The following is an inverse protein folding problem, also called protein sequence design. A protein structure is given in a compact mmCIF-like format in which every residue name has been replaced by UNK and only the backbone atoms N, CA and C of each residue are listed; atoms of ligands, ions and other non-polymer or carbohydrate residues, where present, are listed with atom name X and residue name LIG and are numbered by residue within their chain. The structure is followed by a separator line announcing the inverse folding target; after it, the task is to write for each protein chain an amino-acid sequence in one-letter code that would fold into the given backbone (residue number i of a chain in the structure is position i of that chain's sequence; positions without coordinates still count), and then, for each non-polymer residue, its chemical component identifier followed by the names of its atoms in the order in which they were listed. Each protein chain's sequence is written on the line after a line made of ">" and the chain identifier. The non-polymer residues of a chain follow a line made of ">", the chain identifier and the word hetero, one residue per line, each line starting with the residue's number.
data_IF_292870687645
#
_entry.id   IF_292870687645
#
_cell.length_a   1.000
_cell.length_b   1.000
_cell.length_c   1.000
_cell.angle_alpha   90.00
_cell.angle_beta   90.00
_cell.angle_gamma   90.00
#
_symmetry.space_group_name_H-M   'P 1'
#
loop_
_entity.id
_entity.type
_entity.pdbx_description
1 polymer ?
#
# COMPACT_ATOMS: atom_id res chain seq x y z
N UNK A 1 20.10 -18.96 10.53
CA UNK A 1 18.94 -17.96 10.60
C UNK A 1 18.33 -17.00 9.52
N UNK A 2 19.02 -17.78 8.25
CA UNK A 2 19.18 -16.23 7.20
C UNK A 2 18.34 -16.36 6.12
N UNK A 3 17.32 -17.93 5.58
CA UNK A 3 16.77 -17.65 4.35
C UNK A 3 15.24 -17.53 5.01
N UNK A 4 14.79 -17.70 6.22
CA UNK A 4 13.44 -17.91 6.77
C UNK A 4 13.23 -16.42 7.01
N UNK A 5 14.17 -15.43 7.32
CA UNK A 5 13.60 -14.31 7.22
C UNK A 5 13.30 -13.63 5.81
N UNK A 6 14.21 -14.16 5.08
CA UNK A 6 13.81 -13.23 4.02
C UNK A 6 12.46 -13.94 3.36
N UNK A 7 12.38 -14.80 3.29
CA UNK A 7 11.35 -15.82 3.02
C UNK A 7 9.99 -14.97 3.27
N UNK A 8 9.65 -14.64 4.58
CA UNK A 8 8.63 -13.90 5.80
C UNK A 8 8.59 -12.87 5.52
N UNK A 9 9.86 -11.67 4.80
CA UNK A 9 9.93 -10.41 4.48
C UNK A 9 9.14 -10.34 3.17
N UNK A 10 9.80 -11.41 1.86
CA UNK A 10 9.13 -11.00 0.78
C UNK A 10 7.66 -11.78 1.07
N UNK A 11 7.30 -12.97 1.63
CA UNK A 11 5.71 -12.89 1.01
C UNK A 11 4.62 -11.69 2.02
N UNK A 12 5.42 -11.25 3.18
CA UNK A 12 4.85 -9.55 3.82
C UNK A 12 4.69 -8.84 2.36
N UNK A 13 5.39 -8.70 1.61
CA UNK A 13 5.53 -8.00 0.60
C UNK A 13 4.78 -7.86 -0.68
N UNK A 14 4.82 -9.30 -0.81
CA UNK A 14 3.58 -9.92 -1.61
C UNK A 14 2.25 -9.48 -1.60
N UNK A 15 2.11 -10.31 -0.53
CA UNK A 15 0.36 -9.69 -0.27
C UNK A 15 0.06 -8.51 0.31
N UNK A 16 1.02 -7.65 0.68
CA UNK A 16 0.89 -5.81 1.15
C UNK A 16 0.10 -5.29 -0.45
N UNK A 17 1.78 -6.09 -1.56
CA UNK A 17 1.30 -5.85 -2.82
C UNK A 17 -0.09 -6.11 -3.01
N UNK A 18 -0.45 -7.58 -2.91
CA UNK A 18 -1.70 -7.98 -3.56
C UNK A 18 -3.10 -7.36 -3.00
N UNK A 19 -2.80 -6.80 -1.79
CA UNK A 19 -3.94 -5.91 -1.25
C UNK A 19 -4.32 -4.59 -1.48
N UNK A 20 -2.75 -3.60 -2.18
CA UNK A 20 -2.85 -2.60 -2.54
C UNK A 20 -3.20 -2.96 -4.01
N UNK A 21 -3.18 -3.60 -4.70
CA UNK A 21 -3.15 -3.75 -6.80
C UNK A 21 -4.96 -3.90 -6.54
N UNK A 22 -5.68 -5.27 -5.50
CA UNK A 22 -6.65 -5.30 -5.17
C UNK A 22 -7.48 -3.87 -4.87
N UNK A 23 -7.16 -3.17 -3.79
CA UNK A 23 -8.11 -2.25 -3.34
C UNK A 23 -7.92 -1.05 -4.70
N UNK A 24 -6.76 -1.08 -5.43
CA UNK A 24 -6.37 0.14 -6.53
C UNK A 24 -7.99 -0.35 -7.59
N UNK A 25 -7.89 -1.63 -7.78
CA UNK A 25 -8.73 -2.06 -8.91
C UNK A 25 -9.71 -2.15 -8.51
N UNK A 26 -10.53 -2.09 -7.22
CA UNK A 26 -12.23 -2.17 -6.90
C UNK A 26 -12.42 -1.39 -6.82
N UNK A 27 -10.84 0.14 -6.65
CA UNK A 27 -11.65 1.36 -6.33
C UNK A 27 -11.88 2.42 -7.75
N UNK A 28 -11.10 1.51 -8.63
CA UNK A 28 -11.09 2.15 -10.08
C UNK A 28 -12.26 1.67 -11.04
N UNK A 29 -13.05 0.13 -10.57
CA UNK A 29 -14.05 -0.28 -10.86
C UNK A 29 -15.11 -0.11 -10.20
N UNK A 30 -15.00 0.52 -9.23
CA UNK A 30 -16.57 1.47 -8.67
C UNK A 30 -17.02 -0.17 -7.55
N UNK A 31 -16.40 -0.91 -7.60
CA UNK A 31 -16.45 -1.98 -6.53
C UNK A 31 -16.20 -1.99 -5.52
N UNK A 32 -15.52 -1.08 -5.36
CA UNK A 32 -15.12 -0.90 -3.24
C UNK A 32 -15.84 -0.13 -2.25
N UNK A 33 -16.85 -1.00 -2.10
CA UNK A 33 -18.22 0.04 -0.83
C UNK A 33 -17.58 -0.18 0.03
N UNK A 34 -18.21 1.04 1.27
CA UNK A 34 -17.97 1.41 1.90
C UNK A 34 -17.54 0.59 3.40
N UNK A 35 -18.71 -0.34 3.47
CA UNK A 35 -19.42 -1.15 4.11
C UNK A 35 -17.88 -2.05 4.01
N UNK A 36 -16.90 -2.00 3.28
CA UNK A 36 -15.63 -3.26 3.34
C UNK A 36 -14.83 -3.20 4.29
N UNK A 37 -14.39 -4.38 4.85
CA UNK A 37 -13.30 -3.56 5.78
C UNK A 37 -11.84 -3.38 5.30
N UNK A 38 -11.70 -3.39 3.81
CA UNK A 38 -10.39 -3.23 2.79
C UNK A 38 -10.85 -1.84 2.11
N UNK A 39 -9.28 -0.54 2.20
CA UNK A 39 -9.74 0.38 2.10
C UNK A 39 -8.90 1.16 3.29
N UNK A 40 -8.52 2.91 2.26
CA UNK A 40 -7.87 3.84 3.29
C UNK A 40 -9.10 4.68 4.02
N UNK A 41 -8.92 4.00 5.55
CA UNK A 41 -10.04 4.47 6.64
C UNK A 41 -9.40 5.89 7.29
N UNK A 42 -9.64 6.91 6.44
CA UNK A 42 -9.97 7.83 7.89
C UNK A 42 -10.65 8.66 7.99
N UNK A 43 -10.89 9.57 8.75
CA UNK A 43 -11.88 10.67 9.14
C UNK A 43 -12.55 11.25 8.62
N UNK A 44 -12.27 11.53 7.22
CA UNK A 44 -12.58 12.33 6.56
C UNK A 44 -13.36 10.77 5.24
N UNK A 45 -12.56 10.20 4.80
CA UNK A 45 -12.77 9.03 4.03
C UNK A 45 -13.89 8.57 3.94
N UNK A 46 -14.33 8.08 5.72
CA UNK A 46 -15.56 7.20 6.73
C UNK A 46 -16.71 7.97 6.13
N UNK A 47 -16.64 9.51 6.01
CA UNK A 47 -17.77 10.15 6.44
C UNK A 47 -19.19 10.32 5.35
N UNK A 48 -18.78 9.92 4.11
CA UNK A 48 -20.16 9.98 2.95
C UNK A 48 -19.50 9.09 1.49
N UNK A 49 -20.40 8.36 1.08
CA UNK A 49 -20.07 7.29 0.03
C UNK A 49 -19.52 8.29 -1.05
N UNK A 50 -19.79 9.14 -1.32
CA UNK A 50 -19.26 9.98 -1.98
C UNK A 50 -17.67 10.47 -2.15
N UNK A 51 -17.58 11.09 -0.87
CA UNK A 51 -15.93 11.05 -0.54
C UNK A 51 -15.13 9.88 -0.22
N UNK A 52 -15.71 8.80 0.23
CA UNK A 52 -15.18 7.20 -0.09
C UNK A 52 -14.60 6.80 -1.62
N UNK A 53 -16.03 7.09 -2.19
CA UNK A 53 -15.75 6.23 -3.84
C UNK A 53 -14.71 7.15 -4.35
N UNK A 54 -14.92 8.63 -4.17
CA UNK A 54 -13.90 9.46 -5.07
C UNK A 54 -12.81 9.91 -5.06
N UNK A 55 -12.09 9.66 -3.25
CA UNK A 55 -10.76 9.38 -2.36
C UNK A 55 -10.00 8.36 -3.04
N UNK A 56 -10.95 7.23 -3.27
CA UNK A 56 -10.51 5.84 -3.43
C UNK A 56 -9.71 5.64 -4.94
N UNK A 57 -10.20 6.37 -5.65
CA UNK A 57 -10.56 6.25 -6.95
C UNK A 57 -9.43 7.35 -7.43
N UNK A 58 -8.92 8.22 -6.85
CA UNK A 58 -7.93 9.33 -6.97
C UNK A 58 -6.60 8.61 -6.33
N UNK A 59 -6.61 7.64 -5.32
CA UNK A 59 -5.64 7.56 -4.75
C UNK A 59 -5.25 5.88 -5.22
N UNK A 60 -6.17 5.30 -6.27
CA UNK A 60 -6.14 4.17 -6.65
C UNK A 60 -4.47 4.10 -7.95
N UNK A 61 -3.94 4.93 -8.45
CA UNK A 61 -3.36 4.83 -9.49
C UNK A 61 -1.72 4.74 -8.36
N UNK A 62 -1.88 5.72 -7.09
CA UNK A 62 -0.92 5.47 -6.56
C UNK A 62 -0.63 4.01 -5.31
N UNK A 63 -1.70 3.21 -5.25
CA UNK A 63 -1.85 2.28 -4.99
C UNK A 63 -1.22 1.16 -5.75
N UNK A 64 -1.63 1.19 -6.60
CA UNK A 64 -0.80 0.46 -8.16
C UNK A 64 0.63 1.02 -7.68
N UNK A 65 0.89 1.99 -7.76
CA UNK A 65 2.65 1.64 -7.79
C UNK A 65 2.83 1.43 -6.27
N UNK A 66 2.69 1.64 -5.22
CA UNK A 66 2.35 1.00 -3.56
C UNK A 66 2.69 -0.41 -4.28
N UNK A 67 2.29 -1.24 -4.88
CA UNK A 67 2.21 -2.89 -5.22
C UNK A 67 3.26 -3.28 -5.87
N UNK A 68 3.61 -2.03 -7.42
CA UNK A 68 4.73 -2.58 -8.04
C UNK A 68 5.95 -2.98 -7.20
N UNK A 69 6.21 -1.50 -5.98
CA UNK A 69 7.17 -1.04 -5.47
C UNK A 69 7.44 -2.11 -4.61
N UNK A 70 6.19 -2.69 -4.01
CA UNK A 70 6.50 -3.90 -2.85
C UNK A 70 6.36 -5.44 -3.40
N UNK A 71 6.48 -5.04 -5.16
CA UNK A 71 7.07 -6.41 -5.65
C UNK A 71 8.67 -6.34 -5.90
N UNK A 72 8.27 -5.16 -6.34
CA UNK A 72 9.89 -5.21 -6.61
C UNK A 72 11.16 -5.49 -5.03
N UNK A 73 10.74 -4.55 -4.35
CA UNK A 73 11.27 -5.15 -3.18
C UNK A 73 11.12 -6.33 -2.03
N UNK A 74 9.99 -7.12 -2.89
CA UNK A 74 10.16 -8.63 -2.06
C UNK A 74 11.17 -9.39 -3.37
N UNK A 75 11.26 -8.82 -4.71
CA UNK A 75 12.11 -9.59 -6.08
C UNK A 75 13.57 -9.53 -5.30
N UNK A 76 14.08 -8.18 -4.29
CA UNK A 76 15.15 -7.54 -4.23
C UNK A 76 15.66 -8.49 -2.67
N UNK A 77 14.61 -8.68 -1.95
CA UNK A 77 14.68 -9.34 -0.22
C UNK A 77 15.26 -11.25 -0.75
N UNK A 78 14.26 -11.33 -1.54
CA UNK A 78 14.26 -12.93 -2.01
C UNK A 78 15.74 -13.10 -2.42
N UNK A 79 16.05 -12.30 -3.54
CA UNK A 79 17.25 -12.15 -4.20
C UNK A 79 18.63 -12.36 -3.22
N UNK A 80 18.65 -11.10 -2.27
CA UNK A 80 19.34 -11.07 -1.33
C UNK A 80 19.21 -12.17 -0.55
N UNK A 81 18.11 -12.87 -0.11
CA UNK A 81 18.40 -13.85 0.92
C UNK A 81 18.89 -15.39 0.19
N UNK A 82 19.12 -15.19 -0.91
CA UNK A 82 19.99 -16.90 -1.93
C UNK A 82 21.37 -16.29 -2.13
N UNK A 83 21.93 -15.18 -2.51
CA UNK A 83 22.76 -14.84 -2.91
C UNK A 83 23.93 -14.36 -2.11
N UNK A 84 23.31 -13.57 -0.64
CA UNK A 84 24.53 -13.23 0.58
C UNK A 84 23.99 -13.67 1.56
N UNK A 85 25.20 -13.85 2.38
CA UNK A 85 25.11 -14.50 4.11
C UNK A 85 25.57 -13.25 5.24
N UNK A 86 25.34 -11.97 3.80
CA UNK A 86 25.89 -10.78 4.77
C UNK A 86 24.70 -10.43 5.98
N UNK A 87 24.76 -10.47 7.17
CA UNK A 87 23.35 -10.23 7.86
C UNK A 87 23.21 -8.57 7.85
N UNK A 88 24.60 -7.70 7.42
CA UNK A 88 24.77 -5.68 7.48
C UNK A 88 23.33 -5.46 6.51
N UNK A 89 23.53 -6.15 5.33
CA UNK A 89 23.40 -5.68 4.16
C UNK A 89 21.94 -6.22 3.96
N UNK A 90 21.52 -7.38 4.89
CA UNK A 90 20.39 -8.04 5.20
C UNK A 90 18.90 -6.62 5.94
N UNK A 91 19.71 -6.48 7.32
CA UNK A 91 19.30 -5.06 7.90
C UNK A 91 19.18 -3.81 7.27
N UNK A 92 20.14 -3.66 6.32
CA UNK A 92 20.14 -2.03 5.83
C UNK A 92 18.55 -2.51 4.51
N UNK A 93 18.55 -3.65 3.84
CA UNK A 93 17.65 -3.64 2.72
C UNK A 93 16.14 -3.51 3.12
N UNK A 94 16.20 -4.50 4.38
CA UNK A 94 14.72 -4.48 5.16
C UNK A 94 14.46 -3.50 5.61
N UNK A 95 14.99 -2.46 6.16
CA UNK A 95 14.80 -0.94 6.60
C UNK A 95 14.41 0.42 5.87
N UNK A 96 15.34 -0.17 4.65
CA UNK A 96 14.77 0.66 3.33
C UNK A 96 13.83 0.50 2.68
N UNK A 97 13.50 -1.09 2.54
CA UNK A 97 12.60 -1.63 1.99
C UNK A 97 11.24 -1.19 2.21
N UNK A 98 11.26 -1.42 3.71
CA UNK A 98 10.00 -0.77 4.92
C UNK A 98 9.80 0.45 4.60
N UNK A 99 10.84 0.93 4.99
CA UNK A 99 10.48 2.51 5.01
C UNK A 99 9.86 3.12 3.92
N UNK A 100 10.11 2.84 2.25
CA UNK A 100 9.85 3.30 1.40
C UNK A 100 8.45 2.37 1.33
N UNK A 101 7.74 1.26 0.96
CA UNK A 101 6.31 0.82 1.52
C UNK A 101 5.83 2.09 2.65
N UNK A 102 6.22 2.46 3.17
CA UNK A 102 5.35 2.97 4.38
C UNK A 102 4.96 4.36 3.64
N UNK A 103 6.44 5.02 3.41
CA UNK A 103 6.12 6.54 3.00
C UNK A 103 5.13 6.18 1.99
N UNK A 104 5.52 5.20 0.67
CA UNK A 104 4.54 5.56 -0.70
C UNK A 104 2.23 5.03 0.08
N UNK A 105 2.28 4.41 1.14
CA UNK A 105 1.06 3.99 1.78
C UNK A 105 0.51 5.13 2.60
N UNK A 106 1.47 5.95 3.22
CA UNK A 106 0.91 7.19 4.39
C UNK A 106 0.80 8.32 2.89
N UNK A 107 1.52 8.45 1.57
CA UNK A 107 1.14 9.38 0.60
C UNK A 107 -0.23 8.97 0.05
N UNK A 108 -0.41 7.97 -0.19
CA UNK A 108 -1.68 6.97 -0.56
C UNK A 108 -2.97 7.65 0.32
N UNK A 109 -2.57 7.54 1.30
CA UNK A 109 -3.73 7.85 3.04
C UNK A 109 -3.75 9.61 2.71
N UNK A 110 -2.72 10.29 2.87
CA UNK A 110 -3.06 11.94 2.63
C UNK A 110 -3.50 12.16 1.79
N UNK A 111 -3.21 11.65 0.77
CA UNK A 111 -4.18 11.69 -0.59
C UNK A 111 -5.36 12.19 -0.99
N UNK A 112 -5.38 10.58 -0.25
CA UNK A 112 -7.39 10.21 -0.27
C UNK A 112 -7.59 10.91 1.14
N UNK A 113 -7.57 11.19 2.07
CA UNK A 113 -7.83 12.04 3.48
C UNK A 113 -7.97 13.47 2.83
N UNK A 114 -6.98 14.30 1.56
CA UNK A 114 -7.45 15.37 1.37
C UNK A 114 -8.45 15.63 0.52
N UNK A 115 -8.24 14.41 -0.50
CA UNK A 115 -9.62 14.74 -1.57
C UNK A 115 -10.91 14.60 -1.03
N UNK A 116 -11.29 13.55 0.08
CA UNK A 116 -12.22 13.20 1.23
C UNK A 116 -12.92 14.42 1.86
N UNK A 117 -11.68 15.22 2.17
CA UNK A 117 -12.32 16.42 2.94
C UNK A 117 -12.63 17.45 2.24
N UNK A 118 -11.85 17.97 0.86
CA UNK A 118 -12.36 18.69 0.19
C UNK A 118 -14.15 18.36 -0.41
N UNK A 119 -14.37 17.21 -0.64
CA UNK A 119 -15.83 16.80 -0.96
C UNK A 119 -16.55 17.09 0.15
N UNK A 120 -16.19 16.14 1.60
CA UNK A 120 -17.27 16.72 2.36
C UNK A 120 -17.48 18.41 2.66
N UNK A 121 -16.62 19.19 2.58
CA UNK A 121 -16.41 21.20 2.23
C UNK A 121 -17.14 21.35 1.92
N UNK A 122 -17.21 21.02 0.03
CA UNK A 122 -18.25 21.21 -0.90
C UNK A 122 -19.67 20.75 -0.95
N UNK A 123 -19.97 19.75 0.00
CA UNK A 123 -21.26 19.14 -0.52
C UNK A 123 -22.16 18.96 0.46
N UNK A 124 -21.79 19.92 1.81
CA UNK A 124 -22.09 20.05 3.08
C UNK A 124 -22.30 21.63 3.23
#
# INVERSE_FOLDING_TARGET
>A
MSLVSALFDTFALIFLGAISLTIAHQSETGRLPRSNQMGIRTTETKKSDRAWEQAHKKAAPLLRYTAYISFLCAAVSLLEGILTASVRLRVITFALTWALVIVFFAYSALTAHRVAKRINQSGG
#
